data_IF_224989882118
#
_entry.id   IF_224989882118
#
_cell.length_a   1.000
_cell.length_b   1.000
_cell.length_c   1.000
_cell.angle_alpha   90.00
_cell.angle_beta   90.00
_cell.angle_gamma   90.00
#
_symmetry.space_group_name_H-M   'P 1'
#
loop_
_entity.id
_entity.type
_entity.pdbx_description
1 polymer ?
#
# COMPACT_ATOMS: atom_id res chain seq x y z
N UNK A 1 1.31 -13.95 9.88
CA UNK A 1 0.87 -12.50 9.88
C UNK A 1 1.95 -11.54 8.77
N UNK A 2 1.42 -10.65 8.16
CA UNK A 2 1.06 -10.36 6.41
C UNK A 2 2.33 -8.80 7.17
N UNK A 3 3.38 -9.30 6.28
CA UNK A 3 4.61 -8.33 5.79
C UNK A 3 4.40 -6.70 5.82
N UNK A 4 3.20 -6.76 4.90
CA UNK A 4 2.87 -4.99 4.54
C UNK A 4 2.03 -4.95 5.90
N UNK A 5 1.13 -5.84 6.36
CA UNK A 5 0.70 -4.46 7.74
C UNK A 5 1.56 -3.94 8.68
N UNK A 6 3.04 -4.98 9.38
CA UNK A 6 3.77 -4.39 10.06
C UNK A 6 4.27 -3.10 9.39
N UNK A 7 5.07 -3.71 7.91
CA UNK A 7 5.59 -2.25 7.20
C UNK A 7 4.57 -0.88 7.23
N UNK A 8 3.08 -1.01 6.80
CA UNK A 8 2.49 0.47 7.29
C UNK A 8 2.29 0.56 8.53
N UNK A 9 2.00 -0.08 9.20
CA UNK A 9 2.17 0.34 10.79
C UNK A 9 3.43 1.29 11.34
N UNK A 10 4.58 0.87 10.74
CA UNK A 10 6.30 1.01 11.06
C UNK A 10 6.25 2.72 10.50
N UNK A 11 5.45 2.57 9.39
CA UNK A 11 5.23 4.50 8.45
C UNK A 11 3.96 5.24 9.21
N UNK A 12 2.98 4.76 9.46
CA UNK A 12 2.55 5.53 10.38
C UNK A 12 2.50 5.97 11.14
N UNK A 13 3.45 5.09 12.69
CA UNK A 13 4.34 5.43 13.72
C UNK A 13 5.07 6.47 13.32
N UNK A 14 5.77 6.62 12.40
CA UNK A 14 6.93 7.37 11.78
C UNK A 14 6.33 9.16 11.71
N UNK A 15 4.95 8.84 11.07
CA UNK A 15 4.41 10.22 10.48
C UNK A 15 3.23 10.17 11.69
N UNK A 16 3.22 9.82 12.96
CA UNK A 16 2.63 10.08 14.29
C UNK A 16 1.26 10.22 13.65
N UNK A 17 0.53 8.86 12.56
CA UNK A 17 -0.63 8.75 12.19
C UNK A 17 -1.49 7.52 12.92
N UNK A 18 -2.37 7.66 13.69
CA UNK A 18 -2.75 6.68 14.53
C UNK A 18 -4.53 6.28 14.16
N UNK A 19 -4.78 6.84 13.00
CA UNK A 19 -6.16 5.90 12.51
C UNK A 19 -6.00 5.99 11.18
N UNK A 20 -6.55 4.66 10.49
CA UNK A 20 -6.38 4.32 9.28
C UNK A 20 -7.42 5.10 8.28
N UNK A 21 -8.57 5.81 9.37
CA UNK A 21 -9.45 6.46 8.54
C UNK A 21 -9.06 7.81 8.04
N UNK A 22 -8.36 8.31 8.84
CA UNK A 22 -7.05 9.23 8.70
C UNK A 22 -6.04 9.12 7.87
N UNK A 23 -4.96 8.04 7.23
CA UNK A 23 -4.77 8.14 6.90
C UNK A 23 -5.43 7.73 4.98
N UNK A 24 -6.62 6.89 5.49
CA UNK A 24 -7.08 6.55 3.82
C UNK A 24 -7.85 7.80 3.24
N UNK A 25 -8.48 8.30 4.16
CA UNK A 25 -8.92 10.11 3.82
C UNK A 25 -7.93 11.14 3.18
N UNK A 26 -6.45 11.05 3.73
CA UNK A 26 -5.68 12.12 3.05
C UNK A 26 -4.70 11.43 2.12
N UNK A 27 -4.96 9.96 2.10
CA UNK A 27 -4.21 9.36 0.88
C UNK A 27 -5.04 9.17 -0.37
N UNK A 28 -6.66 9.30 -0.35
CA UNK A 28 -7.56 9.36 -0.92
C UNK A 28 -8.19 7.82 -1.46
N UNK A 29 -7.60 6.91 -0.16
CA UNK A 29 -7.77 5.35 -0.44
C UNK A 29 -9.07 5.10 0.35
N UNK A 30 -9.91 3.92 0.09
CA UNK A 30 -10.75 3.78 0.76
C UNK A 30 -10.35 3.03 2.24
N UNK A 31 -11.24 3.39 3.35
CA UNK A 31 -11.15 3.05 4.53
C UNK A 31 -11.02 1.75 5.09
N UNK A 32 -12.35 0.54 4.32
CA UNK A 32 -12.39 -0.92 4.48
C UNK A 32 -11.09 -1.35 4.20
N UNK A 33 -10.63 -0.69 2.57
CA UNK A 33 -9.58 -1.93 2.08
C UNK A 33 -8.62 -1.62 2.91
N UNK A 34 -8.27 -0.28 3.53
CA UNK A 34 -7.11 -0.23 4.37
C UNK A 34 -6.95 -1.48 5.43
N UNK A 35 -8.11 -1.24 6.11
CA UNK A 35 -8.52 -2.10 7.21
C UNK A 35 -8.20 -2.87 6.64
N UNK A 36 -8.33 -3.70 6.04
CA UNK A 36 -7.96 -5.35 5.18
C UNK A 36 -6.60 -5.51 5.14
N UNK A 37 -6.03 -4.70 4.73
CA UNK A 37 -4.63 -4.30 4.80
C UNK A 37 -3.85 -4.86 6.11
N UNK A 38 -4.64 -4.30 6.97
CA UNK A 38 -3.89 -3.90 8.29
C UNK A 38 -4.42 -5.06 9.41
N UNK A 39 -5.32 -5.74 9.13
CA UNK A 39 -5.84 -7.37 9.20
C UNK A 39 -5.15 -8.30 8.06
N UNK A 40 -4.13 -8.16 7.36
CA UNK A 40 -3.80 -9.33 6.69
C UNK A 40 -4.42 -9.84 5.99
N UNK A 41 -5.72 -9.28 5.67
CA UNK A 41 -7.23 -9.60 4.33
C UNK A 41 -6.82 -9.93 3.35
N UNK A 42 -6.32 -8.78 2.71
CA UNK A 42 -6.09 -8.05 1.65
C UNK A 42 -4.37 -7.63 0.98
N UNK A 43 -3.91 -7.43 0.34
CA UNK A 43 -3.04 -6.38 -0.29
C UNK A 43 -3.52 -5.56 -0.74
N UNK A 44 -2.93 -4.27 -1.04
CA UNK A 44 -3.23 -2.96 -2.20
C UNK A 44 -2.88 -3.20 -3.48
N UNK A 45 -3.85 -3.02 -4.43
CA UNK A 45 -3.33 -3.13 -5.77
C UNK A 45 -2.69 -1.97 -6.58
N UNK A 46 -2.24 -1.70 -7.27
CA UNK A 46 -1.33 -0.76 -8.24
C UNK A 46 -1.81 0.73 -7.94
N UNK A 47 -3.26 0.97 -7.86
CA UNK A 47 -3.56 2.34 -8.09
C UNK A 47 -3.69 2.59 -6.79
N UNK A 48 -4.23 2.12 -5.49
CA UNK A 48 -3.73 1.98 -4.11
C UNK A 48 -2.30 2.05 -3.59
N UNK A 49 -1.31 1.04 -4.12
CA UNK A 49 0.04 1.57 -3.95
C UNK A 49 0.69 2.91 -4.43
N UNK A 50 0.45 3.27 -5.51
CA UNK A 50 0.42 4.90 -5.83
C UNK A 50 -0.14 5.53 -5.35
N UNK A 51 -1.48 5.77 -4.81
CA UNK A 51 -1.76 6.55 -4.07
C UNK A 51 -1.14 6.93 -2.89
N UNK A 52 -0.77 5.50 -2.35
CA UNK A 52 0.07 5.33 -0.67
C UNK A 52 1.29 5.81 -1.10
N UNK A 53 1.99 5.34 -1.90
CA UNK A 53 3.68 5.95 -2.31
C UNK A 53 3.10 7.55 -2.50
N UNK A 54 2.13 8.10 -3.40
CA UNK A 54 2.35 9.46 -2.95
C UNK A 54 2.13 10.27 -1.95
N UNK A 55 1.19 9.69 -1.37
CA UNK A 55 1.18 9.78 0.71
C UNK A 55 2.06 9.87 1.26
N UNK A 56 2.72 8.86 0.92
CA UNK A 56 4.20 8.66 2.24
C UNK A 56 5.22 8.90 1.64
N UNK A 57 4.96 9.97 0.02
CA UNK A 57 6.57 10.81 -0.02
C UNK A 57 7.28 9.27 -0.27
N UNK A 58 7.22 8.32 -1.18
CA UNK A 58 8.23 6.93 -0.58
C UNK A 58 8.21 6.71 -2.54
N UNK A 59 8.72 6.37 -3.25
CA UNK A 59 8.90 5.57 -5.11
C UNK A 59 7.71 4.57 -4.63
N UNK A 60 7.13 4.04 -5.60
CA UNK A 60 6.12 3.42 -5.74
C UNK A 60 6.66 1.78 -5.58
N UNK A 61 8.44 1.35 -6.33
CA UNK A 61 8.42 0.78 -6.31
C UNK A 61 8.99 0.09 -4.74
N UNK A 62 8.87 1.02 -3.46
CA UNK A 62 8.99 0.76 -2.08
C UNK A 62 7.99 0.36 -1.52
N UNK A 63 6.65 0.54 -1.99
CA UNK A 63 5.95 0.23 -1.41
C UNK A 63 5.05 -1.33 -2.14
N UNK A 64 5.20 -1.10 -3.74
CA UNK A 64 4.95 -2.59 -4.31
C UNK A 64 5.75 -3.76 -3.74
N UNK A 65 7.29 -3.48 -3.52
CA UNK A 65 7.98 -4.50 -2.51
C UNK A 65 7.50 -5.10 -1.24
N UNK A 66 6.90 -4.00 -0.69
CA UNK A 66 6.28 -4.19 0.63
C UNK A 66 5.09 -4.83 0.68
N UNK A 67 4.21 -4.96 -0.38
CA UNK A 67 3.23 -5.08 -0.98
C UNK A 67 3.29 -6.90 -1.62
N UNK A 68 4.32 -7.04 -1.62
CA UNK A 68 4.79 -8.35 -2.30
C UNK A 68 4.88 -8.76 -3.83
N UNK A 69 4.52 -7.24 -4.55
CA UNK A 69 4.48 -7.78 -5.93
C UNK A 69 5.65 -7.75 -6.33
N UNK A 70 5.88 -9.29 -6.58
CA UNK A 70 6.79 -9.91 -7.27
C UNK A 70 6.32 -9.76 -8.91
N UNK A 71 7.07 -9.19 -9.47
CA UNK A 71 6.88 -8.34 -11.09
C UNK A 71 5.91 -7.43 -11.31
N UNK A 72 6.43 -5.94 -10.64
CA UNK A 72 6.43 -5.21 -11.54
C UNK A 72 6.75 -4.94 -12.86
N UNK A 73 7.37 -6.03 -13.15
CA UNK A 73 8.38 -5.89 -14.82
C UNK A 73 7.26 -6.22 -15.61
N UNK A 74 7.32 -5.12 -16.36
CA UNK A 74 7.23 -4.82 -18.01
C UNK A 74 5.06 -5.33 -18.18
N UNK A 75 4.31 -4.77 -18.76
CA UNK A 75 3.27 -4.99 -19.72
C UNK A 75 4.18 -6.24 -20.45
N UNK A 76 3.75 -7.45 -20.05
CA UNK A 76 4.16 -8.81 -21.26
C UNK A 76 3.32 -8.53 -22.15
N UNK A 77 3.77 -7.47 -23.51
CA UNK A 77 3.37 -7.83 -24.98
C UNK A 77 2.70 -8.98 -24.94
N UNK A 78 0.87 -9.22 -24.91
CA UNK A 78 0.46 -10.22 -25.41
C UNK A 78 0.60 -10.03 -27.33
N UNK A 79 1.88 -10.90 -27.61
CA UNK A 79 2.17 -11.84 -28.99
C UNK A 79 1.87 -13.00 -28.91
N UNK A 80 0.52 -13.22 -29.34
CA UNK A 80 -0.13 -13.85 -30.18
C UNK A 80 -1.87 -13.72 -30.71
#
# INVERSE_FOLDING_TARGET
MAVFDRWLSAHMERRKIWSINRLAREAGLNAEHVGDWMLGRALPNAVEAAKLAEYLALPFRDVAEAAGFRDAGEPRGRLA
#
